data_IF_399586036278
#
_entry.id   IF_399586036278
#
_cell.length_a   1.000
_cell.length_b   1.000
_cell.length_c   1.000
_cell.angle_alpha   90.00
_cell.angle_beta   90.00
_cell.angle_gamma   90.00
#
_symmetry.space_group_name_H-M   'P 1'
#
loop_
_entity.id
_entity.type
_entity.pdbx_description
1 polymer ?
#
# COMPACT_ATOMS: atom_id res chain seq x y z
N UNK A 1 -40.92 -40.23 -26.33
CA UNK A 1 -39.83 -39.64 -25.49
C UNK A 1 -39.99 -39.21 -24.20
N UNK A 2 -40.48 -39.88 -23.04
CA UNK A 2 -41.21 -39.34 -21.76
C UNK A 2 -40.48 -38.37 -21.00
N UNK A 3 -41.66 -37.31 -20.46
CA UNK A 3 -41.67 -36.31 -19.89
C UNK A 3 -40.75 -36.12 -19.12
N UNK A 4 -40.31 -37.15 -18.69
CA UNK A 4 -39.27 -37.69 -17.79
C UNK A 4 -37.68 -37.38 -17.66
N UNK A 5 -37.63 -37.91 -19.49
CA UNK A 5 -36.14 -38.21 -19.66
C UNK A 5 -36.28 -36.80 -20.47
N UNK A 6 -37.11 -35.95 -20.79
CA UNK A 6 -36.54 -34.41 -21.13
C UNK A 6 -36.62 -33.45 -19.64
N UNK A 7 -37.22 -33.52 -18.95
CA UNK A 7 -36.70 -33.21 -17.65
C UNK A 7 -35.27 -33.48 -17.16
N UNK A 8 -34.93 -34.36 -17.17
CA UNK A 8 -33.53 -35.48 -16.85
C UNK A 8 -32.15 -34.32 -17.96
N UNK A 9 -32.86 -34.52 -18.99
CA UNK A 9 -31.81 -33.51 -20.19
C UNK A 9 -31.82 -32.29 -20.12
N UNK A 10 -32.85 -31.51 -19.61
CA UNK A 10 -32.74 -30.34 -19.53
C UNK A 10 -31.98 -30.01 -17.85
N UNK A 11 -31.91 -30.86 -16.97
CA UNK A 11 -31.08 -30.45 -16.09
C UNK A 11 -29.56 -30.50 -16.11
N UNK A 12 -29.18 -31.80 -16.97
CA UNK A 12 -28.04 -31.95 -17.18
C UNK A 12 -27.68 -30.74 -18.24
N UNK A 13 -28.08 -30.32 -19.14
CA UNK A 13 -27.69 -28.95 -19.52
C UNK A 13 -27.94 -28.03 -18.76
N UNK A 14 -28.35 -27.51 -18.10
CA UNK A 14 -28.59 -26.64 -17.48
C UNK A 14 -27.17 -26.53 -16.61
N UNK A 15 -26.74 -27.85 -15.42
CA UNK A 15 -25.39 -27.99 -15.28
C UNK A 15 -23.91 -28.11 -15.74
N UNK A 16 -24.07 -28.42 -16.94
CA UNK A 16 -23.21 -28.34 -18.16
C UNK A 16 -22.88 -26.70 -18.53
N UNK A 17 -24.03 -25.91 -18.04
CA UNK A 17 -23.74 -24.64 -18.52
C UNK A 17 -22.95 -24.00 -17.43
N UNK A 18 -23.69 -24.29 -16.13
CA UNK A 18 -23.45 -23.87 -15.01
C UNK A 18 -21.75 -24.20 -14.87
N UNK A 19 -21.09 -25.33 -15.20
CA UNK A 19 -19.53 -25.65 -15.38
C UNK A 19 -18.93 -24.80 -15.99
N UNK A 20 -19.48 -24.31 -17.05
CA UNK A 20 -18.88 -23.58 -18.38
C UNK A 20 -18.81 -22.06 -17.76
N UNK A 21 -19.56 -21.55 -16.98
CA UNK A 21 -19.23 -20.01 -16.38
C UNK A 21 -18.32 -20.00 -14.64
N UNK A 22 -18.01 -20.90 -14.33
CA UNK A 22 -16.63 -21.12 -14.13
C UNK A 22 -15.10 -20.56 -13.93
N UNK A 23 -14.87 -19.58 -14.78
CA UNK A 23 -13.79 -18.61 -14.94
C UNK A 23 -12.93 -18.90 -13.71
N UNK A 24 -11.82 -19.67 -13.59
CA UNK A 24 -11.07 -19.66 -12.41
C UNK A 24 -10.05 -18.64 -12.91
N UNK A 25 -10.41 -17.50 -11.74
CA UNK A 25 -9.61 -16.54 -11.85
C UNK A 25 -8.38 -16.90 -10.55
N UNK A 26 -7.27 -16.80 -11.79
CA UNK A 26 -5.85 -16.70 -11.63
C UNK A 26 -5.37 -15.65 -10.44
N UNK A 27 -5.88 -15.99 -9.36
CA UNK A 27 -5.12 -14.82 -8.76
C UNK A 27 -3.85 -14.60 -9.49
N UNK A 28 -3.59 -13.12 -9.77
CA UNK A 28 -2.72 -12.48 -10.24
C UNK A 28 -1.67 -12.45 -8.76
N UNK A 29 -0.19 -12.94 -9.41
CA UNK A 29 0.68 -13.18 -8.44
C UNK A 29 0.77 -11.64 -8.55
N UNK A 30 0.63 -11.42 -6.82
CA UNK A 30 0.28 -9.86 -5.91
C UNK A 30 1.80 -9.79 -6.48
N UNK A 31 2.50 -9.35 -7.66
CA UNK A 31 4.17 -8.19 -8.01
C UNK A 31 3.63 -7.17 -7.80
N UNK A 32 3.69 -6.52 -6.08
CA UNK A 32 3.37 -4.66 -6.02
C UNK A 32 3.79 -4.24 -7.23
N UNK A 33 3.39 -3.65 -8.17
CA UNK A 33 3.30 -2.75 -8.95
C UNK A 33 4.49 -1.77 -9.05
N UNK A 34 4.16 -1.53 -7.58
CA UNK A 34 4.98 -0.47 -6.63
C UNK A 34 5.67 -1.15 -5.24
N UNK A 35 6.94 -1.28 -5.15
CA UNK A 35 7.42 -1.91 -3.82
C UNK A 35 8.74 -1.39 -3.59
N UNK A 36 8.72 -0.40 -2.50
CA UNK A 36 9.53 0.80 -2.20
C UNK A 36 10.35 0.19 -0.81
N UNK A 37 11.80 -0.36 -0.37
CA UNK A 37 12.68 -0.86 0.16
C UNK A 37 13.24 -0.31 0.73
N UNK A 38 13.58 0.25 2.18
CA UNK A 38 15.07 0.77 2.84
C UNK A 38 15.64 -0.38 3.53
N UNK A 39 16.86 -0.38 3.62
CA UNK A 39 17.68 -1.04 4.17
C UNK A 39 18.76 0.30 4.96
N UNK A 40 19.30 0.28 6.28
CA UNK A 40 18.29 -0.33 7.29
C UNK A 40 17.08 -0.27 7.30
N UNK A 41 15.82 -1.13 7.45
CA UNK A 41 14.40 -0.49 7.71
C UNK A 41 13.86 0.11 8.92
N UNK A 42 14.30 0.01 10.09
CA UNK A 42 13.57 0.64 11.19
C UNK A 42 14.74 1.28 12.06
N UNK A 43 15.90 1.62 11.90
CA UNK A 43 16.88 2.36 12.77
C UNK A 43 18.31 2.53 12.12
N UNK A 44 17.95 3.86 11.51
CA UNK A 44 19.58 3.80 10.78
C UNK A 44 20.43 4.42 11.59
N UNK A 45 20.16 5.47 12.77
CA UNK A 45 20.60 5.99 13.49
C UNK A 45 20.45 5.24 14.67
N UNK A 46 21.23 4.88 15.92
CA UNK A 46 21.24 4.89 17.07
C UNK A 46 22.35 5.75 17.70
N UNK A 47 22.44 6.86 18.69
CA UNK A 47 23.34 7.71 18.57
C UNK A 47 23.63 8.12 20.01
N UNK A 48 24.44 7.53 21.19
CA UNK A 48 24.43 7.99 22.26
C UNK A 48 25.93 8.47 23.02
N UNK A 49 25.31 9.58 24.09
CA UNK A 49 26.03 10.13 24.82
C UNK A 49 26.92 10.99 23.59
N UNK A 50 26.55 11.13 22.42
CA UNK A 50 26.63 12.04 21.20
C UNK A 50 27.33 13.99 22.46
N UNK A 51 28.50 14.27 21.92
CA UNK A 51 29.28 15.70 22.18
C UNK A 51 29.62 16.36 21.27
N UNK A 52 29.46 17.73 21.78
CA UNK A 52 29.96 18.54 20.62
C UNK A 52 30.82 18.29 20.02
N UNK A 53 31.21 17.89 18.51
CA UNK A 53 32.32 17.40 17.93
C UNK A 53 32.48 16.34 17.23
N UNK A 54 31.17 15.38 17.66
CA UNK A 54 31.20 13.80 17.29
C UNK A 54 30.39 14.44 16.21
N UNK A 55 30.52 12.89 15.32
CA UNK A 55 29.59 12.78 14.49
C UNK A 55 29.57 11.72 13.87
N UNK A 56 28.20 10.96 12.96
CA UNK A 56 28.25 9.04 12.46
C UNK A 56 27.40 9.37 11.50
N UNK A 57 27.91 8.32 10.95
CA UNK A 57 27.79 8.17 9.12
C UNK A 57 26.76 6.77 9.33
N UNK A 58 26.01 6.91 8.08
CA UNK A 58 25.51 5.52 7.78
C UNK A 58 25.02 5.66 6.23
N UNK A 59 24.57 4.53 5.57
CA UNK A 59 24.31 4.60 4.58
C UNK A 59 22.70 3.73 4.78
N UNK A 60 22.16 4.28 4.16
CA UNK A 60 20.79 4.03 3.71
C UNK A 60 20.49 3.42 2.26
N UNK A 61 19.83 2.31 1.50
CA UNK A 61 19.98 1.70 0.33
C UNK A 61 17.84 2.05 0.42
N UNK A 62 18.31 2.70 -0.60
CA UNK A 62 16.43 2.32 -0.84
C UNK A 62 16.72 1.71 -2.27
N UNK A 63 15.43 0.72 -2.21
CA UNK A 63 15.29 -0.67 -3.53
C UNK A 63 13.97 -0.45 -3.83
N UNK A 64 13.72 -0.24 -5.28
CA UNK A 64 12.10 -0.76 -5.69
C UNK A 64 12.56 -2.28 -6.08
N UNK A 65 11.55 -2.92 -5.22
CA UNK A 65 11.39 -4.36 -5.70
C UNK A 65 9.94 -4.54 -6.67
N UNK A 66 9.59 -3.55 -6.83
CA UNK A 66 8.50 -3.70 -8.04
C UNK A 66 8.81 -3.84 -9.17
N UNK A 67 7.99 -4.06 -10.53
CA UNK A 67 7.70 -3.89 -11.37
C UNK A 67 7.68 -2.39 -12.54
N UNK A 68 7.42 -1.70 -11.54
CA UNK A 68 7.70 -0.68 -12.55
C UNK A 68 8.62 0.52 -12.17
N UNK A 69 8.97 1.10 -13.16
CA UNK A 69 9.88 2.23 -12.66
C UNK A 69 9.45 3.36 -11.65
N UNK A 70 9.79 4.33 -10.62
CA UNK A 70 9.20 5.42 -10.46
C UNK A 70 10.12 6.01 -9.80
N UNK A 71 9.10 7.41 -9.14
CA UNK A 71 9.98 8.80 -8.65
C UNK A 71 9.50 8.01 -7.00
N UNK A 72 10.61 8.43 -6.26
CA UNK A 72 10.42 8.48 -4.52
C UNK A 72 10.81 10.01 -3.75
N UNK A 73 9.80 10.31 -3.16
CA UNK A 73 10.07 11.53 -2.49
C UNK A 73 10.60 11.28 -0.93
N UNK A 74 11.10 12.34 -0.30
CA UNK A 74 11.58 11.81 1.30
C UNK A 74 10.59 12.81 1.95
N UNK A 75 11.34 12.39 3.48
CA UNK A 75 10.34 13.26 4.39
C UNK A 75 11.60 12.95 5.59
N UNK A 76 11.88 14.51 6.57
CA UNK A 76 12.08 14.36 7.77
C UNK A 76 10.90 14.80 8.97
N UNK A 77 10.95 14.41 10.52
CA UNK A 77 10.06 15.30 10.99
C UNK A 77 10.56 14.61 12.62
N UNK A 78 10.78 15.58 13.17
CA UNK A 78 10.94 15.45 14.91
C UNK A 78 9.75 14.57 15.19
N UNK A 79 9.81 13.65 15.85
CA UNK A 79 8.95 12.18 16.89
C UNK A 79 8.73 12.93 17.99
N UNK A 80 9.92 12.68 18.71
CA UNK A 80 10.11 13.12 20.06
C UNK A 80 11.26 13.88 20.89
N UNK A 81 11.47 14.23 21.98
CA UNK A 81 12.52 14.38 22.66
C UNK A 81 12.80 16.35 22.31
N UNK A 82 13.80 16.44 22.52
CA UNK A 82 14.14 18.14 22.73
C UNK A 82 14.00 18.84 20.86
N UNK A 83 13.27 19.99 20.70
CA UNK A 83 12.89 20.34 19.82
C UNK A 83 14.63 21.24 19.51
N UNK A 84 15.21 22.18 20.93
CA UNK A 84 16.57 22.24 20.96
C UNK A 84 16.96 21.27 20.43
N UNK A 85 17.63 20.41 20.65
CA UNK A 85 18.81 19.04 20.43
C UNK A 85 18.38 19.21 19.33
N UNK A 86 17.32 18.38 18.36
CA UNK A 86 17.16 18.26 17.41
C UNK A 86 17.44 19.67 15.79
N UNK A 87 17.43 20.91 16.78
CA UNK A 87 17.88 22.35 15.71
C UNK A 87 19.50 22.38 15.74
N UNK A 88 19.71 22.07 16.55
CA UNK A 88 21.21 22.08 16.51
C UNK A 88 22.14 21.32 15.94
N UNK A 89 21.41 19.98 15.34
CA UNK A 89 22.29 18.60 14.88
C UNK A 89 22.25 18.95 13.45
N UNK A 90 23.63 19.08 12.65
CA UNK A 90 23.82 19.11 10.82
C UNK A 90 23.23 17.75 10.39
N UNK A 91 22.53 17.93 9.58
CA UNK A 91 22.49 16.75 8.31
C UNK A 91 23.11 17.09 6.84
N UNK A 92 23.91 16.24 7.19
CA UNK A 92 24.90 16.18 5.25
C UNK A 92 23.91 14.92 4.94
N UNK A 93 23.20 14.64 3.30
CA UNK A 93 23.13 13.63 2.60
C UNK A 93 23.87 13.78 1.54
N UNK A 94 25.17 12.56 1.08
CA UNK A 94 25.43 12.60 -0.22
C UNK A 94 24.62 10.84 -0.99
N UNK A 95 25.06 11.17 -2.46
CA UNK A 95 25.12 9.78 -2.67
C UNK A 95 26.61 9.78 -3.76
N UNK A 96 26.39 9.44 -5.24
CA UNK A 96 27.90 8.46 -5.81
C UNK A 96 27.74 9.89 -6.64
N UNK A 97 26.99 10.65 -7.00
CA UNK A 97 27.33 12.33 -7.64
C UNK A 97 27.83 13.42 -6.64
N UNK A 98 27.27 13.31 -5.60
CA UNK A 98 28.43 14.22 -4.71
C UNK A 98 27.32 14.55 -3.56
N UNK A 99 27.61 15.80 -2.82
CA UNK A 99 26.31 15.97 -1.53
C UNK A 99 25.31 16.95 -2.43
N UNK A 100 24.34 15.90 -1.86
CA UNK A 100 22.34 16.51 -1.78
C UNK A 100 21.73 17.20 -1.10
N UNK A 101 22.52 16.84 0.65
CA UNK A 101 22.05 17.91 1.11
C UNK A 101 22.80 18.40 2.43
N UNK A 102 23.13 19.63 2.93
CA UNK A 102 23.84 20.07 3.98
C UNK A 102 23.16 21.21 4.47
N UNK A 103 22.77 21.14 6.10
CA UNK A 103 22.39 22.01 6.61
C UNK A 103 21.81 21.46 7.88
N UNK A 104 20.73 21.99 8.96
CA UNK A 104 19.85 21.52 10.35
C UNK A 104 18.97 20.49 9.87
N UNK A 105 19.44 19.50 10.36
CA UNK A 105 17.73 18.98 10.49
C UNK A 105 16.92 19.41 10.12
N UNK A 106 16.49 20.57 11.20
CA UNK A 106 15.17 21.32 11.15
C UNK A 106 14.30 21.94 9.44
N UNK A 107 15.99 22.21 8.86
CA UNK A 107 15.59 23.13 7.89
C UNK A 107 15.72 21.53 6.29
N UNK A 108 15.85 20.18 6.97
CA UNK A 108 15.50 19.53 6.11
C UNK A 108 14.19 19.08 5.70
N UNK A 109 13.43 19.39 5.05
CA UNK A 109 12.01 18.93 4.71
C UNK A 109 11.98 17.55 3.75
N UNK A 110 12.79 17.89 2.33
CA UNK A 110 12.41 16.53 1.49
C UNK A 110 13.41 16.88 0.79
N UNK A 111 14.16 15.81 0.15
CA UNK A 111 15.19 15.71 -0.82
C UNK A 111 14.34 15.68 -1.83
N UNK A 112 14.38 16.31 -3.13
CA UNK A 112 14.08 16.59 -4.59
C UNK A 112 13.64 15.13 -5.27
N UNK A 113 12.67 14.74 -5.75
CA UNK A 113 12.28 13.65 -6.48
C UNK A 113 13.38 12.78 -7.15
N UNK A 114 13.48 11.54 -6.88
CA UNK A 114 14.65 10.72 -7.44
C UNK A 114 13.68 9.51 -8.25
N UNK A 115 14.48 9.26 -9.20
CA UNK A 115 13.83 8.36 -10.24
C UNK A 115 14.86 7.10 -10.24
N UNK A 116 13.98 5.45 -10.00
CA UNK A 116 14.40 4.69 -8.81
C UNK A 116 13.86 3.43 -10.37
N UNK A 117 14.68 3.13 -11.49
CA UNK A 117 13.83 1.97 -12.15
C UNK A 117 13.33 0.48 -11.47
N UNK A 118 12.88 -0.29 -12.36
CA UNK A 118 12.31 -1.70 -11.05
C UNK A 118 13.73 -2.54 -11.27
N UNK A 119 14.20 -3.07 -10.27
CA UNK A 119 14.78 -3.72 -9.50
C UNK A 119 16.27 -2.99 -8.82
N UNK A 120 16.03 -1.76 -9.54
CA UNK A 120 17.09 -0.49 -8.88
C UNK A 120 17.58 -0.43 -7.57
N UNK A 121 18.49 0.15 -7.52
CA UNK A 121 18.97 0.48 -5.89
C UNK A 121 19.65 1.80 -5.97
N UNK A 122 19.69 2.53 -4.81
CA UNK A 122 19.62 4.32 -4.54
C UNK A 122 20.39 4.57 -3.20
N UNK A 123 21.78 4.37 -3.28
CA UNK A 123 22.65 4.52 -1.61
C UNK A 123 22.67 6.07 -1.39
N UNK A 124 22.33 6.10 -0.14
CA UNK A 124 22.22 7.50 0.19
C UNK A 124 23.47 7.37 1.39
N UNK A 125 24.29 8.18 1.77
CA UNK A 125 25.13 8.26 3.13
C UNK A 125 24.85 9.36 3.61
N UNK A 126 24.03 9.29 4.94
CA UNK A 126 23.71 10.03 5.99
C UNK A 126 24.93 10.16 6.86
N UNK A 127 25.18 11.59 7.19
CA UNK A 127 26.18 11.90 8.15
C UNK A 127 24.97 13.11 8.94
N UNK A 128 25.54 12.51 10.64
CA UNK A 128 24.74 13.44 11.59
C UNK A 128 26.31 14.19 12.68
N UNK A 129 26.24 15.40 12.66
CA UNK A 129 26.95 16.08 13.22
C UNK A 129 26.35 16.58 14.27
N UNK A 130 27.12 16.91 15.41
CA UNK A 130 26.54 17.69 16.79
C UNK A 130 27.49 18.87 16.44
N UNK A 131 27.44 20.03 16.37
CA UNK A 131 28.47 21.42 16.04
C UNK A 131 29.15 21.75 17.44
N UNK A 132 30.49 21.77 16.88
CA UNK A 132 31.38 21.79 18.28
C UNK A 132 31.39 23.04 19.21
N UNK A 133 30.46 24.26 18.50
CA UNK A 133 30.22 25.40 18.84
C UNK A 133 28.94 25.44 20.01
N UNK A 134 28.26 24.43 20.40
CA UNK A 134 27.13 24.06 21.16
C UNK A 134 28.03 23.39 22.45
N UNK A 135 27.07 24.16 24.09
CA UNK A 135 27.43 23.82 24.67
C UNK A 135 27.09 23.14 25.90
N UNK A 136 27.45 22.85 26.83
CA UNK A 136 26.47 22.41 27.91
C UNK A 136 25.24 22.45 28.24
N UNK A 137 24.78 23.22 27.87
CA UNK A 137 23.47 23.43 27.88
C UNK A 137 22.24 22.42 26.88
N UNK A 138 23.02 21.29 26.22
CA UNK A 138 22.80 20.40 25.45
C UNK A 138 22.63 18.76 25.71
N UNK A 139 23.47 18.82 27.44
CA UNK A 139 23.45 17.77 28.15
C UNK A 139 22.27 17.29 28.59
N UNK A 140 22.27 15.77 27.83
CA UNK A 140 21.04 14.84 28.71
C UNK A 140 20.17 15.11 27.89
N UNK A 141 20.26 15.74 26.69
CA UNK A 141 18.99 15.87 25.76
C UNK A 141 18.98 14.99 24.81
N UNK A 142 17.86 14.21 24.31
CA UNK A 142 17.19 13.34 22.98
C UNK A 142 16.55 13.60 22.31
N UNK A 143 16.87 13.63 20.98
CA UNK A 143 15.39 13.91 20.17
C UNK A 143 15.41 11.99 18.88
N UNK A 144 14.12 11.85 18.71
CA UNK A 144 13.56 10.85 17.64
C UNK A 144 13.24 11.32 16.66
N UNK A 145 14.25 10.84 15.53
CA UNK A 145 13.99 11.73 14.20
C UNK A 145 13.85 10.52 13.39
N UNK A 146 12.34 10.74 12.66
CA UNK A 146 11.92 9.90 11.70
C UNK A 146 12.29 10.36 10.05
N UNK A 147 12.82 9.53 9.27
CA UNK A 147 12.78 9.45 8.11
C UNK A 147 11.87 8.73 7.34
N UNK A 148 11.20 8.86 6.38
CA UNK A 148 10.37 8.60 5.20
C UNK A 148 10.31 8.68 3.77
N UNK A 149 10.46 7.51 3.28
CA UNK A 149 10.63 7.23 1.72
C UNK A 149 9.48 6.62 1.47
N UNK A 150 9.33 7.71 0.01
CA UNK A 150 7.33 6.95 -0.41
C UNK A 150 7.83 7.07 -1.86
N UNK A 151 7.15 6.10 -3.11
CA UNK A 151 6.83 5.81 -4.49
C UNK A 151 5.92 7.50 -4.53
N UNK A 152 6.42 7.90 -5.53
CA UNK A 152 5.61 8.99 -6.08
C UNK A 152 4.30 8.24 -6.55
N UNK A 153 3.39 8.44 -6.34
CA UNK A 153 2.11 7.80 -7.30
C UNK A 153 1.30 7.21 -5.91
N UNK A 154 1.99 6.50 -4.59
CA UNK A 154 1.35 6.12 -4.00
C UNK A 154 0.71 6.86 -2.92
N UNK A 155 1.11 8.15 -2.83
CA UNK A 155 0.38 8.86 -2.42
C UNK A 155 -0.72 9.38 -2.86
N UNK A 156 -1.59 8.94 -2.42
CA UNK A 156 -2.94 9.58 -2.83
C UNK A 156 -3.24 10.61 -2.16
N UNK A 157 -2.81 11.62 -2.76
CA UNK A 157 -2.51 13.36 -2.12
C UNK A 157 -1.39 13.23 -1.04
N UNK A 158 -1.10 14.51 -2.49
CA UNK A 158 -0.60 16.00 -1.97
C UNK A 158 -2.00 16.36 -1.33
N UNK A 159 -2.49 16.80 -0.61
CA UNK A 159 -3.58 17.26 0.18
C UNK A 159 -3.45 18.62 -0.84
N UNK A 160 -4.81 18.60 -1.53
CA UNK A 160 -6.00 19.74 -1.62
C UNK A 160 -6.82 19.17 -1.09
N UNK A 161 -7.70 20.01 0.25
CA UNK A 161 -9.12 20.10 0.38
C UNK A 161 -9.96 19.14 -0.47
N UNK A 162 -9.79 17.59 -0.41
CA UNK A 162 -11.58 17.43 -0.66
C UNK A 162 -11.18 15.69 -0.74
N UNK A 163 -11.60 14.88 -0.10
CA UNK A 163 -11.12 13.05 0.60
C UNK A 163 -10.98 12.15 -0.61
N UNK A 164 -10.58 11.38 -0.47
CA UNK A 164 -9.89 10.20 -1.92
C UNK A 164 -11.26 9.34 -1.61
N UNK A 165 -11.66 9.60 -2.87
CA UNK A 165 -13.21 8.44 -2.98
C UNK A 165 -12.75 7.58 -4.01
N UNK A 166 -12.23 6.63 -2.64
CA UNK A 166 -12.59 5.30 -2.61
C UNK A 166 -13.00 4.38 -3.84
N UNK A 167 -13.24 3.80 -4.79
CA UNK A 167 -13.63 2.84 -5.82
C UNK A 167 -14.47 2.37 -5.25
N UNK A 168 -15.83 2.13 -5.78
CA UNK A 168 -16.75 1.60 -4.69
C UNK A 168 -17.07 0.39 -5.43
N UNK A 169 -16.17 -0.38 -4.77
CA UNK A 169 -16.34 -1.94 -5.37
C UNK A 169 -17.27 -3.58 -4.56
N UNK A 170 -17.45 -3.14 -3.75
CA UNK A 170 -18.88 -3.50 -2.51
C UNK A 170 -20.45 -3.37 -3.11
N UNK A 171 -20.70 -2.25 -3.97
CA UNK A 171 -21.55 -2.07 -5.05
C UNK A 171 -21.84 -3.01 -6.30
N UNK A 172 -21.28 -2.98 -7.07
CA UNK A 172 -21.40 -4.15 -7.85
C UNK A 172 -21.91 -5.54 -7.42
N UNK A 173 -21.24 -6.03 -6.57
CA UNK A 173 -20.87 -7.25 -5.77
C UNK A 173 -22.51 -8.04 -4.97
N UNK A 174 -22.78 -6.72 -4.43
CA UNK A 174 -24.45 -6.75 -3.83
C UNK A 174 -25.63 -7.23 -5.04
N UNK A 175 -25.36 -5.91 -6.03
CA UNK A 175 -26.76 -5.98 -7.09
C UNK A 175 -26.67 -7.67 -7.85
N UNK A 176 -25.01 -8.26 -8.18
CA UNK A 176 -25.20 -9.33 -8.50
C UNK A 176 -25.93 -10.46 -7.99
N UNK A 177 -25.40 -10.49 -6.65
CA UNK A 177 -26.25 -11.52 -5.62
C UNK A 177 -27.71 -11.17 -5.63
N UNK A 178 -28.22 -9.54 -5.49
CA UNK A 178 -29.44 -9.58 -5.32
C UNK A 178 -30.38 -10.25 -6.58
N UNK A 179 -29.86 -9.97 -7.75
CA UNK A 179 -30.21 -10.12 -8.91
C UNK A 179 -30.83 -12.56 -8.71
N UNK A 180 -29.63 -12.70 -8.18
CA UNK A 180 -29.49 -14.23 -8.44
C UNK A 180 -30.55 -14.85 -7.24
N UNK A 181 -30.54 -13.96 -5.87
CA UNK A 181 -31.87 -14.49 -4.94
C UNK A 181 -33.46 -13.99 -5.81
N UNK A 182 -33.64 -13.23 -6.74
CA UNK A 182 -34.28 -12.47 -7.36
C UNK A 182 -35.24 -13.90 -8.30
N UNK A 183 -33.96 -14.38 -8.86
CA UNK A 183 -34.17 -15.43 -10.28
C UNK A 183 -34.74 -16.92 -9.24
N UNK A 184 -34.14 -16.97 -8.16
CA UNK A 184 -34.26 -18.41 -7.46
C UNK A 184 -35.51 -18.31 -6.66
N UNK A 185 -36.18 -17.37 -6.14
CA UNK A 185 -37.47 -17.26 -5.58
C UNK A 185 -38.52 -17.18 -6.88
N UNK A 186 -38.35 -16.47 -7.96
CA UNK A 186 -39.41 -16.44 -9.00
C UNK A 186 -39.36 -18.17 -9.59
N UNK A 187 -38.08 -18.54 -9.39
CA UNK A 187 -38.22 -20.32 -10.06
C UNK A 187 -39.18 -21.22 -9.11
N UNK A 188 -38.65 -21.16 -7.60
CA UNK A 188 -39.52 -21.56 -6.71
C UNK A 188 -41.22 -21.83 -6.80
N UNK A 189 -41.04 -20.34 -7.08
CA UNK A 189 -42.68 -20.23 -7.13
C UNK A 189 -43.47 -20.80 -8.21
N UNK A 190 -42.98 -20.68 -9.39
CA UNK A 190 -43.60 -21.03 -10.48
C UNK A 190 -43.02 -22.58 -10.97
N UNK A 191 -42.65 -23.54 -9.78
CA UNK A 191 -42.67 -24.71 -9.50
C UNK A 191 -43.60 -25.07 -8.54
N UNK A 192 -43.83 -24.51 -7.55
CA UNK A 192 -44.86 -24.67 -6.50
C UNK A 192 -46.26 -24.84 -7.65
N UNK A 193 -46.21 -23.85 -8.27
CA UNK A 193 -47.61 -23.43 -8.97
C UNK A 193 -48.30 -24.69 -9.65
N UNK A 194 -47.05 -24.85 -10.65
CA UNK A 194 -46.88 -25.70 -11.42
C UNK A 194 -47.00 -27.19 -10.89
N UNK A 195 -46.99 -27.68 -10.09
CA UNK A 195 -47.06 -28.67 -9.07
C UNK A 195 -48.26 -28.71 -8.55
N UNK A 196 -48.90 -27.65 -8.23
CA UNK A 196 -50.61 -27.50 -7.27
C UNK A 196 -51.55 -27.80 -8.73
N UNK A 197 -51.03 -27.50 -9.58
CA UNK A 197 -51.92 -27.33 -10.91
C UNK A 197 -51.77 -28.82 -11.57
N UNK A 198 -50.99 -29.35 -11.50
CA UNK A 198 -50.57 -30.87 -12.20
C UNK A 198 -51.88 -31.57 -10.72
N UNK A 199 -51.81 -31.58 -9.33
CA UNK A 199 -52.04 -32.38 -8.96
C UNK A 199 -53.97 -32.02 -8.68
N UNK A 200 -54.40 -31.03 -9.12
CA UNK A 200 -56.18 -30.39 -9.13
C UNK A 200 -56.34 -31.15 -10.77
N UNK A 201 -55.98 -31.61 -11.77
CA UNK A 201 -55.81 -32.04 -13.07
C UNK A 201 -55.80 -33.59 -12.86
N UNK A 202 -55.59 -34.45 -11.71
CA UNK A 202 -55.58 -35.57 -11.68
C UNK A 202 -56.31 -36.30 -10.55
N UNK A 203 -57.65 -35.29 -9.67
CA UNK A 203 -58.59 -35.86 -9.49
C UNK A 203 -59.50 -35.56 -10.15
N UNK A 204 -59.83 -35.61 -11.17
CA UNK A 204 -61.25 -35.39 -12.31
C UNK A 204 -61.17 -36.45 -13.37
#
# INVERSE_FOLDING_TARGET
MNAIVKLIMYSALLILIIQSATSSVLADSNENEIDIRTSPEKILFELDNMKPGDWAERSLVVTNSGTKDFKYLSSASLVSGSEKFYNALILSISDKSGQIFNGSLEDFKALNPREIVSGGKDELLFKVEFPYEKGNEYQGLASIVEFKFYAEGTLGGVSPVDGVKLPKTATNILDIILIGVIILTIGTFILIISNRKKRKMQYK
#
